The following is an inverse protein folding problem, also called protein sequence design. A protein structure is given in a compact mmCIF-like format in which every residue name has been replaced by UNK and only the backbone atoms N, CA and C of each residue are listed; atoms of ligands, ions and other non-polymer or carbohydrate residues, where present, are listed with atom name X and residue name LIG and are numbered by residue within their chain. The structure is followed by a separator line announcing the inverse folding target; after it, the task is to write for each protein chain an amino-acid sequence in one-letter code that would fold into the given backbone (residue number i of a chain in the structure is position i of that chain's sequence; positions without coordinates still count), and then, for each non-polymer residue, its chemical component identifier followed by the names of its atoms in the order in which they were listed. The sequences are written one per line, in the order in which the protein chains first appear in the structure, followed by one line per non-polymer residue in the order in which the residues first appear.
data_IF_733513238586
#
_entry.id   IF_733513238586
#
_cell.length_a   1.000
_cell.length_b   1.000
_cell.length_c   1.000
_cell.angle_alpha   90.00
_cell.angle_beta   90.00
_cell.angle_gamma   90.00
#
_symmetry.space_group_name_H-M   'P 1'
#
loop_
_entity.id
_entity.type
_entity.pdbx_description
1 polymer ?
#
# COMPACT_ATOMS: atom_id res chain seq x y z
N UNK A 1 13.76 9.37 -13.40
CA UNK A 1 12.57 10.07 -13.29
C UNK A 1 12.07 11.05 -12.45
N UNK A 2 11.23 11.28 -12.57
CA UNK A 2 11.35 12.88 -11.59
C UNK A 2 10.43 12.59 -10.15
N UNK A 3 10.79 13.27 -9.43
CA UNK A 3 9.19 13.07 -8.39
C UNK A 3 8.34 12.88 -8.53
N UNK A 4 7.77 13.68 -8.89
CA UNK A 4 6.31 13.73 -9.66
C UNK A 4 5.96 12.54 -10.21
N UNK A 5 6.44 12.26 -11.03
CA UNK A 5 6.20 10.93 -11.53
C UNK A 5 6.24 9.67 -11.19
N UNK A 6 7.47 9.88 -10.10
CA UNK A 6 7.20 8.42 -9.29
C UNK A 6 6.12 8.59 -7.88
N UNK A 7 5.65 9.42 -7.54
CA UNK A 7 4.34 9.84 -7.29
C UNK A 7 3.20 9.27 -7.03
N UNK A 8 2.84 9.80 -8.82
CA UNK A 8 1.89 9.31 -9.68
C UNK A 8 1.87 7.96 -9.39
N UNK A 9 2.61 7.72 -10.13
CA UNK A 9 3.01 6.26 -10.32
C UNK A 9 3.05 4.96 -9.38
N UNK A 10 3.48 5.42 -7.89
CA UNK A 10 3.11 4.78 -6.79
C UNK A 10 1.87 5.00 -6.49
N UNK A 11 0.80 5.87 -6.67
CA UNK A 11 -0.48 6.45 -6.08
C UNK A 11 -1.09 5.30 -6.81
N UNK A 12 -1.07 5.29 -8.50
CA UNK A 12 -1.58 4.06 -9.01
C UNK A 12 -1.65 3.04 -8.26
N UNK A 13 -0.43 2.16 -8.36
CA UNK A 13 0.20 1.16 -7.41
C UNK A 13 -0.47 0.68 -6.68
N UNK A 14 -0.64 1.78 -5.52
CA UNK A 14 -1.43 1.87 -4.44
C UNK A 14 -2.68 1.46 -4.18
N UNK A 15 -3.48 1.99 -5.32
CA UNK A 15 -4.86 1.52 -5.40
C UNK A 15 -5.34 0.51 -5.98
N UNK A 16 -4.21 0.02 -7.17
CA UNK A 16 -4.75 -1.43 -8.07
C UNK A 16 -4.13 -2.04 -6.56
N UNK A 17 -2.88 -2.18 -5.88
CA UNK A 17 -3.18 -2.87 -4.68
C UNK A 17 -4.51 -3.06 -3.90
N UNK A 18 -4.46 -1.71 -3.31
CA UNK A 18 -5.95 -2.21 -2.47
C UNK A 18 -7.20 -2.68 -3.30
N UNK A 19 -7.58 -2.62 -4.58
CA UNK A 19 -8.12 -3.15 -5.65
C UNK A 19 -8.80 -4.75 -5.62
N UNK A 20 -7.27 -5.26 -5.60
CA UNK A 20 -7.07 -6.65 -5.36
C UNK A 20 -7.32 -7.14 -3.84
N UNK A 21 -6.37 -6.55 -2.84
CA UNK A 21 -7.14 -6.99 -1.58
C UNK A 21 -8.31 -6.90 -1.79
N UNK A 22 -9.33 -6.36 -2.20
CA UNK A 22 -10.84 -6.06 -2.02
C UNK A 22 -11.11 -7.05 -3.07
N UNK A 23 -10.91 -7.74 -3.94
CA UNK A 23 -11.58 -8.80 -4.70
C UNK A 23 -10.78 -10.24 -3.88
N UNK A 24 -10.11 -9.86 -3.44
CA UNK A 24 -9.40 -11.20 -2.77
C UNK A 24 -10.36 -11.50 -1.41
N UNK A 25 -10.86 -10.45 -1.07
CA UNK A 25 -12.23 -10.52 0.55
C UNK A 25 -13.22 -10.84 0.24
N UNK A 26 -13.75 -10.76 -1.09
CA UNK A 26 -14.82 -11.49 -2.05
C UNK A 26 -14.49 -12.76 -2.21
N UNK A 27 -13.46 -13.46 -1.81
CA UNK A 27 -12.85 -15.09 -2.43
C UNK A 27 -13.30 -15.55 -1.03
N UNK A 28 -12.65 -14.62 0.18
CA UNK A 28 -12.76 -15.26 1.52
C UNK A 28 -14.24 -15.03 2.00
N UNK A 29 -15.61 -15.25 1.70
CA UNK A 29 -17.07 -14.74 1.95
C UNK A 29 -16.71 -15.58 2.79
N UNK A 30 -16.38 -16.91 3.28
CA UNK A 30 -16.78 -17.83 4.40
C UNK A 30 -15.77 -17.79 5.29
N UNK A 31 -15.04 -17.21 5.10
CA UNK A 31 -13.43 -17.33 6.33
C UNK A 31 -13.47 -15.64 6.38
N UNK A 32 -14.26 -15.31 7.58
CA UNK A 32 -14.44 -14.17 8.38
C UNK A 32 -12.89 -13.64 8.87
N UNK A 33 -11.49 -14.23 9.42
CA UNK A 33 -10.71 -13.93 9.36
C UNK A 33 -10.17 -13.21 8.12
N UNK A 34 -9.58 -14.05 7.23
CA UNK A 34 -8.94 -13.73 5.96
C UNK A 34 -10.02 -12.86 5.00
N UNK A 35 -11.19 -12.64 5.17
CA UNK A 35 -11.78 -11.50 4.49
C UNK A 35 -11.71 -9.90 5.33
N UNK A 36 -11.44 -9.96 6.76
CA UNK A 36 -11.38 -9.03 7.45
C UNK A 36 -9.74 -8.48 7.40
N UNK A 37 -8.45 -9.46 7.21
CA UNK A 37 -7.24 -9.26 7.15
C UNK A 37 -7.28 -8.34 5.42
N UNK A 38 -7.78 -9.10 4.05
CA UNK A 38 -8.11 -8.42 3.03
C UNK A 38 -8.91 -6.94 3.12
N UNK A 39 -9.53 -6.97 4.08
CA UNK A 39 -10.44 -5.26 4.14
C UNK A 39 -9.18 -4.36 4.55
N UNK A 40 -8.50 -4.91 5.58
CA UNK A 40 -7.58 -3.84 6.56
C UNK A 40 -6.41 -3.45 5.69
N UNK A 41 -6.26 -4.64 5.07
CA UNK A 41 -4.85 -4.63 4.11
C UNK A 41 -5.17 -3.81 2.73
N UNK A 42 -6.63 -3.61 1.91
CA UNK A 42 -7.02 -2.61 1.01
C UNK A 42 -7.00 -1.48 1.70
N UNK A 43 -7.65 -0.98 3.35
CA UNK A 43 -7.49 0.56 3.51
C UNK A 43 -6.38 0.93 3.97
N UNK A 44 -5.37 0.36 4.36
CA UNK A 44 -4.06 0.74 4.33
C UNK A 44 -3.18 0.94 2.99
N UNK A 45 -3.59 0.15 2.08
CA UNK A 45 -3.38 1.15 0.28
C UNK A 45 -3.84 2.00 0.02
N UNK A 46 -4.88 1.66 0.54
CA UNK A 46 -5.89 3.16 0.09
C UNK A 46 -5.44 4.58 0.59
N UNK A 47 -4.89 4.11 1.93
CA UNK A 47 -4.20 5.40 2.70
C UNK A 47 -2.82 5.46 2.29
N UNK A 48 -2.31 5.02 1.62
CA UNK A 48 -0.67 4.70 0.87
C UNK A 48 -1.26 5.82 -0.28
N UNK A 49 -1.98 5.12 -1.25
CA UNK A 49 -3.16 6.29 -2.16
C UNK A 49 -2.93 7.46 -2.24
N UNK A 50 -3.79 8.06 -0.88
CA UNK A 50 -4.38 9.13 -0.63
C UNK A 50 -2.92 10.32 -0.59
N UNK A 51 -2.72 9.63 0.71
CA UNK A 51 -1.31 9.99 0.95
C UNK A 51 -0.08 10.50 -0.24
N UNK A 52 0.43 9.75 -1.15
CA UNK A 52 0.81 9.90 -2.26
C UNK A 52 0.43 10.73 -3.14
N UNK A 53 -0.83 11.12 -3.28
CA UNK A 53 -1.65 12.04 -3.89
C UNK A 53 -1.61 13.53 -3.64
N UNK A 54 -1.69 13.35 -1.87
CA UNK A 54 -1.68 15.25 -1.41
C UNK A 54 -0.31 15.73 -1.44
N UNK A 55 0.44 14.66 -1.45
CA UNK A 55 2.09 15.06 -1.68
C UNK A 55 2.57 15.57 -3.17
N UNK A 56 1.77 14.18 -3.79
CA UNK A 56 1.58 14.88 -5.46
C UNK A 56 1.38 17.21 -6.03
N UNK A 57 0.01 16.64 -5.35
CA UNK A 57 -0.44 17.85 -5.55
C UNK A 57 0.51 19.00 -4.76
N UNK A 58 0.90 18.97 -3.80
CA UNK A 58 2.11 19.66 -2.86
C UNK A 58 3.35 20.54 -4.16
N UNK A 59 3.63 19.35 -5.01
CA UNK A 59 4.69 19.33 -5.34
C UNK A 59 4.17 20.41 -6.91
N UNK A 60 3.03 19.79 -7.16
CA UNK A 60 2.12 20.54 -8.66
C UNK A 60 1.86 22.23 -7.89
N UNK A 61 1.55 22.32 -7.11
CA UNK A 61 1.06 23.73 -6.42
C UNK A 61 2.50 24.69 -6.59
N UNK A 62 3.39 23.93 -6.52
CA UNK A 62 4.70 24.68 -6.01
C UNK A 62 5.95 24.36 -7.76
N UNK A 63 4.97 23.96 -8.90
CA UNK A 63 5.58 24.14 -9.68
C UNK A 63 6.70 23.55 -10.05
N UNK A 64 6.86 22.55 -9.27
CA UNK A 64 8.24 21.26 -8.75
C UNK A 64 7.61 20.48 -9.36
N UNK A 65 8.62 20.03 -9.78
CA UNK A 65 8.98 18.31 -10.22
C UNK A 65 9.33 17.29 -9.52
N UNK A 66 10.61 18.08 -8.40
CA UNK A 66 11.81 17.42 -7.36
C UNK A 66 12.51 17.07 -8.16
N UNK A 67 13.49 16.01 -7.14
CA UNK A 67 14.36 15.48 -7.66
C UNK A 67 14.82 14.07 -8.93
N UNK A 68 15.27 14.23 -10.00
CA UNK A 68 15.51 12.99 -10.69
C UNK A 68 15.79 11.94 -10.10
N UNK A 69 15.15 11.01 -10.16
CA UNK A 69 15.63 9.60 -9.42
C UNK A 69 15.49 8.66 -10.83
N UNK A 70 16.54 8.19 -11.53
CA UNK A 70 16.21 7.20 -12.70
C UNK A 70 16.40 6.01 -11.74
N UNK A 71 16.97 5.70 -11.05
CA UNK A 71 16.75 4.16 -10.61
C UNK A 71 15.36 3.65 -10.16
N UNK A 72 14.40 4.44 -10.08
CA UNK A 72 12.92 3.69 -9.50
C UNK A 72 12.36 3.82 -10.73
N UNK A 73 12.44 4.10 -12.14
CA UNK A 73 12.25 3.52 -12.77
C UNK A 73 11.50 2.41 -13.38
N UNK A 74 13.55 1.80 -12.81
CA UNK A 74 12.79 0.44 -13.48
C UNK A 74 11.94 -0.61 -12.27
N UNK A 75 12.30 -0.36 -11.35
CA UNK A 75 11.95 -1.07 -9.83
C UNK A 75 10.09 -0.81 -10.01
N UNK A 76 9.84 0.79 -10.32
CA UNK A 76 8.16 0.53 -10.02
C UNK A 76 7.91 0.11 -11.96
N UNK A 77 8.34 -0.19 -12.99
CA UNK A 77 8.09 -0.79 -13.92
C UNK A 77 8.19 -2.28 -13.44
N UNK A 78 9.48 -2.61 -12.57
CA UNK A 78 8.75 -4.24 -12.60
C UNK A 78 7.60 -4.56 -11.20
N UNK A 79 7.23 -3.87 -10.48
CA UNK A 79 6.21 -3.79 -9.32
C UNK A 79 5.11 -3.50 -10.09
N UNK A 80 4.44 -3.18 -11.72
CA UNK A 80 4.01 -2.77 -12.08
C UNK A 80 3.10 -4.10 -12.83
N UNK A 81 4.69 -4.67 -13.47
CA UNK A 81 4.12 -5.97 -14.44
C UNK A 81 3.86 -7.21 -13.14
N UNK A 82 4.07 -7.43 -11.95
CA UNK A 82 4.22 -7.98 -11.09
C UNK A 82 2.71 -8.19 -10.80
N UNK A 83 1.99 -6.73 -10.33
CA UNK A 83 0.96 -6.41 -9.66
C UNK A 83 -0.45 -6.60 -11.22
N UNK A 84 0.20 -6.50 -12.58
CA UNK A 84 -0.39 -6.88 -13.54
C UNK A 84 -1.09 -8.63 -13.74
N UNK A 85 -0.06 -9.08 -13.29
CA UNK A 85 0.31 -10.38 -13.08
C UNK A 85 -0.77 -11.13 -12.18
N UNK A 86 -0.53 -10.38 -10.63
CA UNK A 86 -1.67 -11.09 -9.75
C UNK A 86 -2.57 -10.29 -10.12
N UNK A 87 -3.30 -9.44 -10.85
CA UNK A 87 -4.29 -8.95 -11.15
C UNK A 87 -5.11 -10.40 -11.78
N UNK A 88 -4.55 -10.69 -12.74
CA UNK A 88 -4.52 -12.43 -13.66
C UNK A 88 -4.89 -13.20 -12.90
N UNK A 89 -4.30 -13.22 -11.97
CA UNK A 89 -4.14 -14.61 -10.90
C UNK A 89 -5.80 -14.74 -9.72
N UNK A 90 -5.61 -13.63 -9.73
CA UNK A 90 -6.53 -13.29 -8.59
C UNK A 90 -8.23 -13.40 -8.96
N UNK A 91 -8.36 -12.42 -9.97
CA UNK A 91 -9.41 -13.27 -11.13
C UNK A 91 -10.05 -14.25 -11.60
N UNK A 92 -8.83 -14.92 -11.68
CA UNK A 92 -8.72 -16.49 -12.72
C UNK A 92 -8.65 -17.25 -11.30
N UNK A 93 -8.34 -17.41 -9.74
CA UNK A 93 -8.72 -18.02 -9.14
C UNK A 93 -9.87 -18.85 -8.61
N UNK A 94 -9.98 -20.10 -8.86
CA UNK A 94 -11.26 -20.92 -8.18
C UNK A 94 -10.99 -21.34 -7.02
N UNK A 95 -10.04 -21.40 -6.04
CA UNK A 95 -10.24 -22.14 -4.67
C UNK A 95 -9.51 -20.96 -3.71
N UNK A 96 -10.38 -21.05 -2.89
CA UNK A 96 -9.73 -20.47 -1.44
C UNK A 96 -7.99 -20.34 -1.57
N UNK A 97 -7.75 -21.83 -2.04
CA UNK A 97 -6.00 -21.58 -1.72
C UNK A 97 -5.45 -21.38 -2.92
N UNK A 98 -6.11 -20.82 -3.71
CA UNK A 98 -5.20 -20.36 -5.04
C UNK A 98 -5.40 -18.54 -4.40
N UNK A 99 -6.68 -18.39 -4.18
CA UNK A 99 -6.47 -17.15 -3.71
C UNK A 99 -5.89 -16.60 -2.23
N UNK A 100 -5.27 -17.47 -1.13
CA UNK A 100 -4.33 -17.44 -0.13
C UNK A 100 -2.83 -16.99 -0.86
N UNK A 101 -2.70 -17.93 -1.93
CA UNK A 101 -1.13 -17.94 -2.73
C UNK A 101 -1.60 -16.79 -3.65
N UNK A 102 -2.28 -16.29 -4.14
CA UNK A 102 -2.08 -14.61 -4.26
C UNK A 102 -2.33 -13.51 -3.61
N UNK A 103 -2.81 -14.09 -2.03
CA UNK A 103 -2.78 -12.53 -1.45
C UNK A 103 -1.29 -12.46 -1.03
N UNK A 104 -0.79 -13.99 -0.83
CA UNK A 104 0.57 -13.78 0.09
C UNK A 104 1.63 -13.61 -1.06
N UNK A 105 1.39 -13.59 -2.46
CA UNK A 105 2.27 -13.21 -3.41
C UNK A 105 2.14 -11.65 -3.55
N UNK A 106 0.68 -10.75 -3.04
CA UNK A 106 0.78 -9.71 -2.96
C UNK A 106 1.45 -8.88 -1.85
N UNK A 107 1.43 -9.84 -1.18
CA UNK A 107 1.94 -9.42 0.24
C UNK A 107 3.61 -8.82 -0.03
N UNK A 108 4.01 -9.98 -0.91
CA UNK A 108 5.73 -10.42 -1.05
C UNK A 108 5.75 -9.44 -2.03
N UNK A 109 4.72 -8.33 -2.91
CA UNK A 109 5.22 -7.49 -4.02
C UNK A 109 5.76 -6.11 -2.67
N UNK A 110 7.03 -5.77 -3.53
CA UNK A 110 7.74 -4.55 -3.03
C UNK A 110 7.41 -3.25 -2.22
N UNK A 111 6.63 -3.26 -2.82
CA UNK A 111 5.58 -2.31 -2.54
C UNK A 111 6.27 -0.89 -1.07
N UNK A 112 6.21 -1.54 -0.17
CA UNK A 112 6.63 -0.86 1.04
C UNK A 112 8.18 -0.74 0.67
N UNK A 113 9.52 -1.59 0.30
CA UNK A 113 10.58 -1.30 0.13
C UNK A 113 10.42 -0.13 -0.49
N UNK A 114 9.97 -0.02 -2.13
CA UNK A 114 9.40 0.97 -2.54
C UNK A 114 9.40 2.85 -1.73
N UNK A 115 8.29 2.56 -0.80
CA UNK A 115 8.11 3.49 0.14
C UNK A 115 8.88 4.49 0.43
N UNK A 116 10.06 2.86 1.22
CA UNK A 116 11.12 3.37 2.33
C UNK A 116 12.09 4.05 1.74
N UNK A 117 12.50 3.47 0.84
CA UNK A 117 13.52 3.88 -0.37
C UNK A 117 13.34 5.48 -1.12
N UNK A 118 12.04 5.79 -1.35
CA UNK A 118 11.60 7.24 -1.84
C UNK A 118 12.00 8.16 -0.48
N UNK A 119 11.60 7.70 0.65
CA UNK A 119 11.75 8.89 1.81
C UNK A 119 12.79 8.54 2.23
N UNK A 120 14.12 7.82 2.14
CA UNK A 120 15.49 7.93 2.82
C UNK A 120 16.39 8.31 1.42
N UNK A 121 15.86 8.18 0.17
CA UNK A 121 16.22 8.81 -0.94
C UNK A 121 15.57 10.15 -1.36
N UNK A 122 14.42 10.82 -0.71
CA UNK A 122 13.65 12.08 -1.05
C UNK A 122 14.30 13.11 -0.47
N UNK A 123 13.80 14.48 -1.44
CA UNK A 123 14.86 15.92 -0.61
C UNK A 123 13.54 15.71 0.92
N UNK A 124 14.08 16.42 1.90
CA UNK A 124 13.26 16.43 3.64
C UNK A 124 11.88 16.92 3.47
N UNK A 125 11.73 17.24 2.38
CA UNK A 125 9.99 17.00 2.02
C UNK A 125 9.33 15.73 1.97
N UNK A 126 9.94 14.88 1.96
CA UNK A 126 9.71 13.22 1.75
C UNK A 126 10.07 12.48 3.51
N UNK A 127 10.35 13.20 4.06
CA UNK A 127 10.58 12.67 5.56
C UNK A 127 8.93 13.24 6.25
N UNK A 128 8.67 14.28 5.72
CA UNK A 128 7.28 15.30 6.46
C UNK A 128 6.50 13.72 5.34
N UNK A 129 6.53 13.71 4.64
CA UNK A 129 5.62 12.44 3.80
C UNK A 129 5.30 11.14 5.16
N UNK A 130 6.21 10.49 5.25
CA UNK A 130 6.36 9.26 6.18
C UNK A 130 5.97 9.51 7.46
N UNK A 131 6.47 10.57 8.20
CA UNK A 131 6.06 11.24 9.21
C UNK A 131 4.13 10.91 9.44
N UNK A 132 3.61 11.77 8.23
CA UNK A 132 2.42 12.03 7.98
C UNK A 132 1.58 10.26 7.51
N UNK A 133 2.53 9.45 7.11
CA UNK A 133 2.18 8.15 6.80
C UNK A 133 1.68 7.18 7.82
N UNK A 134 3.12 7.42 9.06
CA UNK A 134 3.16 6.82 9.99
C UNK A 134 1.67 7.51 11.14
N UNK A 135 1.61 8.45 11.61
CA UNK A 135 1.40 9.42 12.07
C UNK A 135 -0.48 9.02 12.18
N UNK A 136 -1.17 8.75 9.99
CA UNK A 136 -2.22 8.39 9.84
C UNK A 136 -2.39 6.91 10.09
N UNK A 137 -1.52 6.12 10.16
CA UNK A 137 -1.56 4.80 11.03
C UNK A 137 -1.61 4.73 11.69
N UNK A 138 -1.41 5.56 13.04
CA UNK A 138 -1.34 5.60 14.52
C UNK A 138 -2.63 6.10 14.72
N UNK A 139 -2.84 6.88 14.07
CA UNK A 139 -4.49 7.81 14.22
C UNK A 139 -5.49 6.96 13.71
N UNK A 140 -5.56 5.35 12.96
CA UNK A 140 -6.58 4.73 12.50
C UNK A 140 -7.00 3.96 13.24
N UNK A 141 -8.52 3.92 13.83
CA UNK A 141 -9.16 3.68 14.84
C UNK A 141 -8.91 2.69 15.53
N UNK A 142 -8.33 1.10 14.87
CA UNK A 142 -8.31 -0.22 15.05
C UNK A 142 -7.63 -0.23 16.37
N UNK A 143 -6.58 0.77 16.73
CA UNK A 143 -5.43 -0.05 17.75
C UNK A 143 -6.22 0.24 19.37
N UNK A 144 -7.66 0.89 19.17
CA UNK A 144 -8.03 0.88 20.87
C UNK A 144 -9.16 -0.39 21.23
N UNK A 145 -8.65 -1.75 20.37
CA UNK A 145 -9.26 -2.71 21.28
C UNK A 145 -8.61 -4.14 21.42
N UNK A 146 -7.38 -3.60 21.77
CA UNK A 146 -6.22 -4.33 22.38
C UNK A 146 -5.77 -4.13 23.48
N UNK A 147 -6.37 -3.35 24.18
CA UNK A 147 -5.67 -3.89 25.41
C UNK A 147 -5.71 -5.21 26.36
N UNK A 148 -4.80 -5.55 26.72
CA UNK A 148 -4.17 -6.90 27.77
C UNK A 148 -5.78 -6.79 28.83
N UNK A 149 -6.76 -7.71 28.88
CA UNK A 149 -7.12 -8.05 29.81
C UNK A 149 -6.70 -7.93 31.11
N UNK A 150 -6.28 -7.54 32.11
CA UNK A 150 -5.62 -7.19 33.19
C UNK A 150 -6.63 -8.53 33.98
N UNK A 151 -5.56 -9.42 34.31
CA UNK A 151 -6.34 -10.57 34.98
C UNK A 151 -6.74 -10.12 36.49
N UNK A 152 -7.75 -9.80 36.68
CA UNK A 152 -8.72 -9.53 37.84
C UNK A 152 -9.18 -11.21 38.24
N UNK A 153 -8.26 -11.23 39.42
CA UNK A 153 -8.79 -12.56 40.57
C UNK A 153 -7.78 -12.91 41.03
N UNK A 154 -7.63 -13.79 42.42
CA UNK A 154 -8.59 -13.60 43.41
C UNK A 154 -7.32 -13.57 44.76
#
# INVERSE_FOLDING_TARGET
MYVTEILERCAVLAERSAALYRQLAERFADDCERRELCHALALVEETHAKVLREELASFQEREEAGDFLPEFGQRIAQIEDQLAKLAQRVTAAQSPDEAIDSLLALQQTTLEELYDDLVVQGDPAFRIFVERLEAAFANSPKRATLRPRRQSQT
#
